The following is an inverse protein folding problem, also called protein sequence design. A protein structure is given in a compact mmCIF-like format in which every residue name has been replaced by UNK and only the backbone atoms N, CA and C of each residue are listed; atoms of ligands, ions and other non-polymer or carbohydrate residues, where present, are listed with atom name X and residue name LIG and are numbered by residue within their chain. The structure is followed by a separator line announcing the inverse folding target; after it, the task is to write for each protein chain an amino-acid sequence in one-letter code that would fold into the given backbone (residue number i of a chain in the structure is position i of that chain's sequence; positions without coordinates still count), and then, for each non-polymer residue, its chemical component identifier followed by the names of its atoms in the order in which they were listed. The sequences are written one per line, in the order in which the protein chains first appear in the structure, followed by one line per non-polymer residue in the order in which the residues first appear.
data_IF_698561267415
#
_entry.id   IF_698561267415
#
_cell.length_a   1.000
_cell.length_b   1.000
_cell.length_c   1.000
_cell.angle_alpha   90.00
_cell.angle_beta   90.00
_cell.angle_gamma   90.00
#
_symmetry.space_group_name_H-M   'P 1'
#
loop_
_entity.id
_entity.type
_entity.pdbx_description
1 polymer ?
#
# COMPACT_ATOMS: atom_id res chain seq x y z
N UNK A 1 -69.09 -0.17 7.10
CA UNK A 1 -68.64 1.16 7.08
C UNK A 1 -68.37 0.84 8.99
N UNK A 2 -67.03 1.38 9.15
CA UNK A 2 -65.93 1.46 9.04
C UNK A 2 -64.99 0.54 10.11
N UNK A 3 -63.68 0.01 9.44
CA UNK A 3 -62.24 0.24 9.36
C UNK A 3 -61.16 0.59 10.05
N UNK A 4 -60.48 -0.12 10.58
CA UNK A 4 -59.03 0.02 10.46
C UNK A 4 -58.54 -1.25 10.20
N UNK A 5 -57.26 -1.13 8.71
CA UNK A 5 -56.34 -2.35 8.92
C UNK A 5 -55.17 -1.71 9.54
N UNK A 6 -54.45 -3.02 10.23
CA UNK A 6 -53.21 -2.62 10.53
C UNK A 6 -52.04 -2.59 9.46
N UNK A 7 -51.24 -0.94 9.07
CA UNK A 7 -50.74 -0.16 8.60
C UNK A 7 -49.80 -0.88 8.11
N UNK A 8 -49.58 -0.59 6.72
CA UNK A 8 -48.69 -1.42 5.69
C UNK A 8 -46.92 -0.65 6.70
N UNK A 9 -46.66 -1.37 6.49
CA UNK A 9 -44.79 -1.61 6.75
C UNK A 9 -43.58 -2.29 6.14
N UNK A 10 -44.23 -2.18 5.22
CA UNK A 10 -42.75 -2.44 4.15
C UNK A 10 -41.47 -2.29 4.22
N UNK A 11 -41.00 -2.59 5.29
CA UNK A 11 -39.51 -2.79 5.22
C UNK A 11 -38.60 -3.57 4.06
N UNK A 12 -38.83 -2.66 2.93
CA UNK A 12 -37.98 -3.48 2.02
C UNK A 12 -36.61 -3.34 2.41
N UNK A 13 -36.31 -5.06 2.80
CA UNK A 13 -34.62 -5.73 3.18
C UNK A 13 -33.96 -4.82 1.96
N UNK A 14 -32.93 -4.01 2.49
CA UNK A 14 -31.83 -3.53 1.69
C UNK A 14 -31.20 -4.03 0.96
N UNK A 15 -30.75 -4.74 0.15
CA UNK A 15 -30.06 -5.94 -0.66
C UNK A 15 -28.75 -5.56 -0.55
N UNK A 16 -27.93 -5.73 0.67
CA UNK A 16 -27.00 -5.76 0.84
C UNK A 16 -26.27 -6.34 0.05
N UNK A 17 -25.42 -5.60 -0.63
CA UNK A 17 -24.70 -6.69 -1.95
C UNK A 17 -23.41 -7.57 -1.00
N UNK A 18 -23.71 -8.60 -0.99
CA UNK A 18 -22.91 -9.19 -0.55
C UNK A 18 -21.71 -9.70 -1.12
N UNK A 19 -20.83 -8.92 -0.93
CA UNK A 19 -19.12 -8.89 -1.62
C UNK A 19 -18.36 -9.79 -0.92
N UNK A 20 -18.72 -11.26 -1.67
CA UNK A 20 -18.16 -12.36 -1.10
C UNK A 20 -16.65 -11.79 -0.25
N UNK A 21 -16.32 -12.45 0.85
CA UNK A 21 -14.67 -12.13 1.18
C UNK A 21 -14.01 -13.36 0.60
N UNK A 22 -13.20 -12.16 -0.31
CA UNK A 22 -12.17 -13.65 -0.42
C UNK A 22 -11.40 -14.43 0.39
N UNK A 23 -11.32 -15.32 -0.46
CA UNK A 23 -10.37 -16.62 0.57
C UNK A 23 -9.42 -16.45 1.60
N UNK A 24 -9.80 -16.33 2.65
CA UNK A 24 -8.82 -16.22 4.22
C UNK A 24 -7.53 -16.03 3.89
N UNK A 25 -7.10 -14.69 3.91
CA UNK A 25 -5.27 -14.30 4.09
C UNK A 25 -4.80 -15.55 5.34
N UNK A 26 -4.16 -15.95 5.13
CA UNK A 26 -3.21 -16.64 6.29
C UNK A 26 -2.66 -15.71 7.24
N UNK A 27 -2.86 -16.57 8.38
CA UNK A 27 -2.36 -15.60 9.31
C UNK A 27 -0.61 -15.06 9.93
N UNK A 28 -0.64 -14.25 9.39
CA UNK A 28 0.74 -13.91 9.14
C UNK A 28 1.92 -14.35 10.06
N UNK A 29 1.47 -15.20 11.14
CA UNK A 29 2.28 -15.36 12.11
C UNK A 29 3.34 -16.57 12.34
N UNK A 30 3.21 -17.47 11.04
CA UNK A 30 4.11 -18.43 10.84
C UNK A 30 4.97 -18.63 9.42
N UNK A 31 4.94 -17.71 8.37
CA UNK A 31 6.04 -17.73 7.58
C UNK A 31 7.50 -17.03 7.78
N UNK A 32 8.47 -17.58 7.82
CA UNK A 32 9.72 -16.86 8.34
C UNK A 32 9.96 -16.84 7.15
N UNK A 33 9.59 -15.83 5.86
CA UNK A 33 10.36 -15.60 5.06
C UNK A 33 11.53 -14.71 5.82
N UNK A 34 12.59 -14.59 5.22
CA UNK A 34 14.14 -14.11 5.92
C UNK A 34 13.50 -12.84 5.33
N UNK A 35 12.93 -11.75 5.60
CA UNK A 35 12.47 -10.59 5.31
C UNK A 35 14.21 -9.60 5.96
N UNK A 36 14.88 -9.37 4.81
CA UNK A 36 15.99 -8.27 4.77
C UNK A 36 15.90 -7.33 5.78
N UNK A 37 16.63 -6.52 7.01
CA UNK A 37 16.65 -5.59 7.47
C UNK A 37 16.36 -4.22 6.80
N UNK A 38 16.15 -3.20 7.17
CA UNK A 38 16.24 -2.24 6.94
C UNK A 38 17.17 -1.52 7.44
N UNK A 39 18.18 -0.64 6.68
CA UNK A 39 19.29 0.13 6.89
C UNK A 39 18.75 0.99 8.53
N UNK A 40 19.22 1.34 9.27
CA UNK A 40 19.42 2.32 9.93
C UNK A 40 20.02 3.51 9.92
N UNK A 41 19.60 4.52 10.05
CA UNK A 41 19.42 6.11 10.17
C UNK A 41 20.79 6.39 10.93
N UNK A 42 22.24 6.87 10.55
CA UNK A 42 22.18 8.08 11.36
C UNK A 42 21.77 8.77 12.26
N UNK A 43 21.92 8.86 13.76
CA UNK A 43 21.29 9.73 14.71
C UNK A 43 22.90 10.59 14.81
N UNK A 44 22.46 12.43 15.08
CA UNK A 44 23.22 13.17 15.36
C UNK A 44 22.87 13.57 16.60
N UNK A 45 23.54 14.10 17.87
CA UNK A 45 22.78 15.20 18.33
C UNK A 45 22.42 16.51 18.02
N UNK A 46 21.29 16.73 18.58
CA UNK A 46 20.52 18.18 18.85
C UNK A 46 18.89 18.22 18.45
N UNK A 47 18.22 19.49 18.22
CA UNK A 47 16.80 19.21 18.36
C UNK A 47 16.69 18.13 17.31
N UNK A 48 17.26 18.51 15.74
CA UNK A 48 16.64 17.36 14.41
C UNK A 48 18.19 16.33 14.38
N UNK A 49 17.63 15.32 14.78
CA UNK A 49 18.77 14.35 15.05
C UNK A 49 19.04 14.18 13.30
N UNK A 50 18.46 14.17 12.64
CA UNK A 50 18.18 13.84 10.91
C UNK A 50 18.58 14.53 10.31
N UNK A 51 18.92 16.27 10.89
CA UNK A 51 18.99 17.10 9.57
C UNK A 51 20.06 16.98 8.57
N UNK A 52 20.84 15.84 8.97
CA UNK A 52 22.08 15.32 8.05
C UNK A 52 21.65 14.94 6.24
N UNK A 53 20.28 14.73 6.45
CA UNK A 53 19.36 14.12 5.60
C UNK A 53 19.12 14.99 4.53
N UNK A 54 19.30 16.38 5.16
CA UNK A 54 19.11 17.81 4.26
C UNK A 54 19.72 18.01 2.94
N UNK A 55 21.00 17.76 2.96
CA UNK A 55 22.24 17.78 1.83
C UNK A 55 21.94 16.50 1.18
N UNK A 56 21.06 16.63 0.16
CA UNK A 56 20.71 15.86 -0.84
C UNK A 56 21.94 14.63 -1.50
N UNK A 57 23.04 15.87 -2.12
CA UNK A 57 24.12 15.38 -2.75
C UNK A 57 25.51 14.82 -1.78
N UNK A 58 25.36 15.36 -0.41
CA UNK A 58 26.11 14.60 0.22
C UNK A 58 26.07 12.98 0.32
N UNK A 59 27.80 12.60 -0.14
CA UNK A 59 27.92 10.79 -0.01
C UNK A 59 27.81 10.10 0.84
N UNK A 60 27.19 10.63 2.33
CA UNK A 60 26.70 9.72 3.43
C UNK A 60 25.09 9.78 2.92
N UNK A 61 24.25 10.74 2.65
CA UNK A 61 23.29 10.67 2.37
C UNK A 61 22.26 9.80 1.40
N UNK A 62 23.34 9.75 -0.04
CA UNK A 62 23.53 8.86 -1.39
C UNK A 62 23.35 7.52 -0.32
N UNK A 63 24.45 7.50 0.24
CA UNK A 63 24.60 5.86 0.40
C UNK A 63 23.62 5.21 1.18
N UNK A 64 23.22 6.05 2.23
CA UNK A 64 21.96 5.63 2.93
C UNK A 64 20.75 5.79 1.78
N UNK A 65 20.35 6.47 1.11
CA UNK A 65 19.46 6.26 0.10
C UNK A 65 19.81 4.89 -0.53
N UNK A 66 21.36 4.64 -1.04
CA UNK A 66 21.38 3.28 -1.65
C UNK A 66 20.90 2.09 -1.40
N UNK A 67 21.15 2.39 0.45
CA UNK A 67 20.75 1.05 1.09
C UNK A 67 19.36 0.84 1.65
N UNK A 68 18.81 1.83 1.51
CA UNK A 68 17.34 2.50 1.58
C UNK A 68 16.80 1.21 0.31
N UNK A 69 17.03 1.98 -0.73
CA UNK A 69 16.54 1.30 -2.22
C UNK A 69 16.68 -0.15 -2.24
N UNK A 70 17.77 -0.71 -1.85
CA UNK A 70 18.51 -2.19 -2.10
C UNK A 70 17.28 -3.21 -1.47
N UNK A 71 16.71 -2.24 0.01
CA UNK A 71 16.05 -2.95 0.72
C UNK A 71 14.66 -2.99 0.74
N UNK A 72 14.25 -1.83 -0.04
CA UNK A 72 12.91 -1.53 -1.01
C UNK A 72 12.35 -2.47 -1.79
N UNK A 73 14.02 -2.77 -2.88
CA UNK A 73 14.23 -3.76 -4.13
C UNK A 73 13.90 -5.60 -3.60
N UNK A 74 14.42 -5.59 -2.67
CA UNK A 74 14.50 -6.77 -2.11
C UNK A 74 13.28 -7.22 -1.28
N UNK A 75 12.39 -6.62 -0.54
CA UNK A 75 10.89 -6.38 0.04
C UNK A 75 9.79 -6.80 -1.46
N UNK A 76 10.21 -6.09 -2.20
CA UNK A 76 9.19 -6.10 -3.32
C UNK A 76 9.48 -7.10 -4.81
N UNK A 77 11.09 -7.88 -4.40
CA UNK A 77 11.15 -8.64 -5.40
C UNK A 77 10.14 -9.87 -5.73
N UNK A 78 9.63 -10.35 -4.99
CA UNK A 78 8.11 -11.28 -5.16
C UNK A 78 7.02 -10.43 -5.62
N UNK A 79 6.94 -9.43 -6.13
CA UNK A 79 5.89 -8.38 -6.46
C UNK A 79 6.08 -7.85 -8.05
N UNK A 80 7.35 -7.67 -8.18
CA UNK A 80 8.04 -7.58 -9.45
C UNK A 80 7.35 -7.45 -10.94
N UNK A 81 6.76 -8.64 -10.92
CA UNK A 81 6.06 -9.07 -12.28
C UNK A 81 4.56 -8.40 -12.23
N UNK A 82 3.66 -8.51 -10.74
CA UNK A 82 2.51 -7.78 -10.55
C UNK A 82 3.18 -5.83 -10.52
N UNK A 83 4.28 -5.60 -10.59
CA UNK A 83 4.37 -3.85 -10.54
C UNK A 83 4.52 -3.71 -11.96
N UNK A 84 4.98 -4.80 -12.89
CA UNK A 84 5.01 -4.77 -14.41
C UNK A 84 3.70 -4.44 -15.16
N UNK A 85 3.11 -5.42 -14.75
CA UNK A 85 1.89 -5.75 -15.69
C UNK A 85 0.71 -4.30 -14.93
N UNK A 86 1.16 -3.43 -13.63
CA UNK A 86 -0.10 -2.82 -13.62
C UNK A 86 0.89 -1.73 -14.21
N UNK A 87 1.87 -1.44 -14.71
CA UNK A 87 2.36 -0.42 -15.26
C UNK A 87 1.62 -0.68 -16.64
N UNK A 88 2.22 -1.47 -17.00
CA UNK A 88 1.82 -1.62 -18.65
C UNK A 88 0.34 -1.51 -19.20
N UNK A 89 -0.93 -1.76 -17.70
CA UNK A 89 -1.83 -1.24 -17.49
C UNK A 89 -2.41 0.13 -17.98
N UNK A 90 -2.02 0.75 -16.74
CA UNK A 90 -1.72 2.17 -16.56
C UNK A 90 -1.34 2.63 -17.76
N UNK A 91 -0.02 2.58 -18.16
CA UNK A 91 0.11 2.79 -19.40
C UNK A 91 -0.46 3.37 -20.65
N UNK A 92 -1.02 2.00 -20.57
CA UNK A 92 -2.22 1.61 -21.93
C UNK A 92 -3.36 2.34 -21.73
N UNK A 93 -3.80 3.13 -20.65
CA UNK A 93 -4.95 3.84 -20.48
C UNK A 93 -5.04 5.52 -20.36
N UNK A 94 -3.56 5.70 -20.27
CA UNK A 94 -3.07 7.29 -20.98
C UNK A 94 -3.26 7.76 -21.64
N UNK A 95 -4.26 8.54 -22.20
CA UNK A 95 -4.45 9.36 -23.50
C UNK A 95 -3.38 10.07 -23.90
N UNK A 96 -2.62 9.95 -25.29
CA UNK A 96 -1.51 10.89 -25.51
C UNK A 96 -2.52 12.25 -25.93
N UNK A 97 -2.56 12.87 -25.07
CA UNK A 97 -3.16 14.23 -25.89
C UNK A 97 -2.01 14.89 -26.49
N UNK A 98 -1.51 15.32 -27.31
CA UNK A 98 -0.77 15.71 -28.53
C UNK A 98 -0.66 17.20 -27.85
N UNK A 99 0.56 17.78 -27.38
CA UNK A 99 0.95 18.89 -27.17
C UNK A 99 1.55 19.79 -27.95
#
# INVERSE_FOLDING_TARGET
MPTRLPTDGGRRAASFIQISRPRAWPDRRGFPMPHPQPPIARRDAGSDPYAWLEERDAPEVLDYLKAENAYLDSELADQAGLRETLFEEIRGRIRETDL
#
